data_IF_755295868237
#
_entry.id   IF_755295868237
#
_cell.length_a   1.000
_cell.length_b   1.000
_cell.length_c   1.000
_cell.angle_alpha   90.00
_cell.angle_beta   90.00
_cell.angle_gamma   90.00
#
_symmetry.space_group_name_H-M   'P 1'
#
loop_
_entity.id
_entity.type
_entity.pdbx_description
1 polymer ?
#
# COMPACT_ATOMS: atom_id res chain seq x y z
N UNK A 1 11.07 14.82 12.86
CA UNK A 1 11.16 13.58 12.81
C UNK A 1 10.74 13.14 11.41
N UNK A 2 11.24 11.41 11.30
CA UNK A 2 11.02 11.02 10.00
C UNK A 2 9.95 9.66 10.38
N UNK A 3 9.05 9.26 9.29
CA UNK A 3 8.35 7.68 9.98
C UNK A 3 8.82 7.21 8.13
N UNK A 4 8.47 5.83 8.26
CA UNK A 4 8.79 5.11 6.97
C UNK A 4 7.83 3.78 7.49
N UNK A 5 7.03 3.36 6.33
CA UNK A 5 5.92 2.56 6.33
C UNK A 5 6.94 1.37 5.23
N UNK A 6 7.21 0.43 6.04
CA UNK A 6 7.91 -1.01 4.99
C UNK A 6 6.63 -1.83 4.67
N UNK A 7 6.31 -1.79 3.39
CA UNK A 7 4.97 -2.53 3.08
C UNK A 7 6.00 -3.90 2.33
N UNK A 8 5.43 -5.00 2.56
CA UNK A 8 5.89 -6.11 2.22
C UNK A 8 5.93 -6.05 0.65
N UNK A 9 6.66 -6.73 -0.32
CA UNK A 9 6.69 -6.72 -1.74
C UNK A 9 6.17 -7.70 -2.23
N UNK A 10 6.48 -8.09 -3.76
CA UNK A 10 6.16 -8.94 -4.27
C UNK A 10 6.97 -9.93 -4.46
N UNK A 11 6.66 -11.59 -4.09
CA UNK A 11 7.59 -12.47 -4.01
C UNK A 11 7.40 -13.29 -5.24
N UNK A 12 7.80 -12.86 -6.91
CA UNK A 12 7.65 -13.48 -8.01
C UNK A 12 7.47 -14.85 -8.29
N UNK A 13 8.28 -15.39 -7.26
CA UNK A 13 8.86 -17.44 -6.91
C UNK A 13 8.09 -17.92 -6.03
N UNK A 14 7.35 -16.83 -5.46
CA UNK A 14 7.14 -17.42 -3.99
C UNK A 14 5.08 -17.67 -4.25
N UNK A 15 5.31 -19.01 -4.90
CA UNK A 15 3.64 -19.18 -5.36
C UNK A 15 3.30 -20.74 -4.58
N UNK A 16 2.95 -20.42 -3.48
CA UNK A 16 1.80 -21.62 -2.25
C UNK A 16 1.17 -22.57 -3.24
N UNK A 17 1.50 -23.99 -3.71
CA UNK A 17 0.20 -24.30 -4.18
C UNK A 17 -0.74 -24.66 -3.33
N UNK A 18 -2.16 -24.79 -4.00
CA UNK A 18 -3.39 -24.81 -3.10
C UNK A 18 -3.64 -26.32 -2.49
N UNK A 19 -3.70 -26.78 -1.82
CA UNK A 19 -4.47 -28.29 -0.70
C UNK A 19 -5.52 -28.37 -1.57
N UNK A 20 -6.36 -27.81 -1.55
CA UNK A 20 -8.30 -28.01 -1.65
C UNK A 20 -8.44 -26.80 -2.60
N UNK A 21 -9.32 -27.68 -3.48
CA UNK A 21 -10.15 -26.60 -4.38
C UNK A 21 -11.11 -25.97 -3.69
N UNK A 22 -11.07 -24.09 -4.53
CA UNK A 22 -11.34 -23.19 -3.78
C UNK A 22 -13.28 -22.52 -3.75
N UNK A 23 -13.84 -23.65 -4.36
CA UNK A 23 -14.81 -23.42 -4.81
C UNK A 23 -16.09 -24.36 -3.48
N UNK A 24 -16.83 -23.28 -2.97
CA UNK A 24 -17.36 -23.48 -1.82
C UNK A 24 -18.22 -25.58 -1.57
N UNK A 25 -18.75 -25.53 -2.80
CA UNK A 25 -19.17 -26.86 -2.90
C UNK A 25 -18.08 -27.92 -3.84
N UNK A 26 -16.91 -27.85 -3.51
CA UNK A 26 -15.78 -29.00 -3.74
C UNK A 26 -14.92 -28.51 -2.83
N UNK A 27 -14.64 -29.54 -2.05
CA UNK A 27 -13.00 -29.14 -1.31
C UNK A 27 -12.53 -30.51 -1.54
N UNK A 28 -12.11 -30.51 -2.85
CA UNK A 28 -11.27 -31.73 -3.01
C UNK A 28 -10.05 -31.24 -3.09
N UNK A 29 -9.36 -32.75 -3.08
CA UNK A 29 -7.63 -32.33 -2.74
C UNK A 29 -6.58 -32.76 -4.10
N UNK A 30 -7.72 -33.66 -4.88
CA UNK A 30 -7.03 -33.94 -6.53
C UNK A 30 -6.69 -32.79 -7.27
N UNK A 31 -6.12 -32.21 -7.05
CA UNK A 31 -5.91 -30.75 -8.00
C UNK A 31 -4.45 -31.12 -8.99
N UNK A 32 -4.64 -30.40 -10.35
CA UNK A 32 -3.70 -31.00 -11.22
C UNK A 32 -2.84 -29.71 -11.51
N UNK A 33 -1.63 -28.91 -11.90
CA UNK A 33 -1.52 -27.69 -12.36
C UNK A 33 -1.47 -27.96 -13.74
N UNK A 34 -2.11 -26.90 -14.37
CA UNK A 34 -2.94 -27.23 -15.75
C UNK A 34 -2.19 -25.98 -17.05
N UNK A 35 -1.65 -24.97 -16.21
CA UNK A 35 -0.89 -24.02 -17.17
C UNK A 35 -0.57 -23.22 -16.04
N UNK A 36 0.88 -22.49 -16.43
CA UNK A 36 1.53 -21.30 -15.80
C UNK A 36 1.17 -20.54 -17.00
N UNK A 37 1.06 -19.14 -16.57
CA UNK A 37 0.21 -17.97 -17.29
C UNK A 37 1.04 -16.60 -16.99
N UNK A 38 1.24 -15.70 -17.58
CA UNK A 38 1.77 -14.69 -17.26
C UNK A 38 0.62 -13.49 -17.35
N UNK A 39 0.42 -12.47 -15.67
CA UNK A 39 0.06 -11.51 -15.60
C UNK A 39 0.08 -10.34 -15.38
N UNK A 40 -0.16 -9.76 -15.97
CA UNK A 40 0.74 -8.25 -15.93
C UNK A 40 -0.05 -7.68 -14.85
N UNK A 41 0.77 -6.81 -14.42
CA UNK A 41 0.36 -5.82 -13.04
C UNK A 41 0.62 -4.46 -12.74
N UNK A 42 0.18 -3.53 -12.42
CA UNK A 42 0.18 -2.37 -12.07
C UNK A 42 0.93 -2.52 -11.00
N UNK A 43 2.25 -2.16 -11.02
CA UNK A 43 2.95 -2.19 -9.67
C UNK A 43 4.61 -1.28 -10.44
N UNK A 44 5.39 -1.21 -9.46
CA UNK A 44 6.44 0.05 -9.20
C UNK A 44 7.87 -0.92 -9.89
N UNK A 45 7.95 -1.79 -9.59
CA UNK A 45 9.11 -2.85 -10.13
C UNK A 45 8.55 -3.66 -10.72
N UNK A 46 7.75 -4.57 -10.82
CA UNK A 46 7.10 -6.01 -11.64
C UNK A 46 6.13 -5.60 -12.56
N UNK A 47 6.11 -5.63 -13.78
CA UNK A 47 5.02 -5.39 -14.47
C UNK A 47 4.64 -6.40 -15.28
N UNK A 48 4.80 -7.94 -14.51
CA UNK A 48 4.16 -8.85 -14.98
C UNK A 48 4.71 -9.97 -13.59
N UNK A 49 4.03 -10.89 -13.39
CA UNK A 49 4.14 -11.88 -13.03
C UNK A 49 3.61 -13.44 -13.27
N UNK A 50 4.69 -14.43 -13.11
CA UNK A 50 3.55 -15.93 -13.43
C UNK A 50 2.63 -16.25 -12.44
N UNK A 51 1.21 -16.45 -12.83
CA UNK A 51 0.35 -16.96 -11.88
C UNK A 51 0.23 -18.66 -12.67
N UNK A 52 -0.18 -19.43 -11.43
CA UNK A 52 -0.21 -20.54 -11.64
C UNK A 52 -1.70 -21.29 -11.60
N UNK A 53 -2.75 -21.43 -12.66
CA UNK A 53 -4.07 -21.92 -13.33
C UNK A 53 -3.77 -23.50 -12.31
N UNK A 54 -4.46 -23.88 -11.70
CA UNK A 54 -4.84 -25.08 -11.15
C UNK A 54 -6.13 -25.84 -11.65
N UNK A 55 -6.41 -26.97 -11.79
CA UNK A 55 -7.82 -27.77 -12.25
C UNK A 55 -7.89 -28.65 -11.69
N UNK A 56 -9.31 -28.57 -10.97
CA UNK A 56 -9.88 -29.70 -9.97
C UNK A 56 -10.22 -30.73 -11.00
N UNK A 57 -9.82 -31.94 -10.29
CA UNK A 57 -10.05 -33.01 -11.30
C UNK A 57 -11.10 -33.85 -10.54
N UNK A 58 -12.29 -33.18 -9.86
CA UNK A 58 -13.48 -33.49 -9.29
C UNK A 58 -14.72 -32.46 -9.69
N UNK A 59 -14.26 -31.55 -9.55
CA UNK A 59 -15.52 -30.80 -10.39
C UNK A 59 -15.23 -30.60 -11.41
N UNK A 60 -14.00 -30.32 -12.11
CA UNK A 60 -13.42 -29.91 -13.31
C UNK A 60 -13.12 -28.50 -13.30
N UNK A 61 -13.55 -27.65 -12.71
CA UNK A 61 -13.27 -25.92 -12.77
C UNK A 61 -11.65 -26.02 -12.58
N UNK A 62 -11.21 -24.50 -13.42
CA UNK A 62 -10.11 -24.16 -13.18
C UNK A 62 -10.21 -22.62 -12.14
N UNK A 63 -8.86 -22.52 -11.39
CA UNK A 63 -8.76 -21.58 -10.54
C UNK A 63 -7.07 -20.63 -10.71
N UNK A 64 -6.85 -19.81 -10.19
CA UNK A 64 -5.41 -19.45 -10.27
C UNK A 64 -5.03 -18.95 -9.14
N UNK A 65 -3.48 -19.42 -9.28
CA UNK A 65 -3.15 -19.15 -7.79
C UNK A 65 -1.70 -18.10 -8.15
N UNK A 66 -1.61 -17.38 -7.31
CA UNK A 66 -0.68 -16.17 -7.41
C UNK A 66 0.35 -16.19 -6.59
N UNK A 67 1.37 -15.28 -6.82
CA UNK A 67 2.44 -15.25 -5.68
C UNK A 67 2.32 -14.38 -5.05
N UNK A 68 3.24 -14.58 -3.50
CA UNK A 68 2.38 -13.85 -2.90
C UNK A 68 2.96 -12.21 -2.94
N UNK A 69 2.37 -11.11 -2.40
CA UNK A 69 2.05 -9.76 -2.33
C UNK A 69 1.13 -9.46 -3.89
N UNK A 70 0.51 -10.56 -4.57
CA UNK A 70 0.23 -10.59 -5.51
C UNK A 70 -1.48 -11.51 -5.18
N UNK A 71 -2.39 -10.57 -6.40
CA UNK A 71 -4.18 -10.76 -5.86
C UNK A 71 -4.73 -11.51 -7.27
N UNK A 72 -5.95 -11.21 -7.88
CA UNK A 72 -6.74 -11.52 -8.75
C UNK A 72 -6.81 -9.94 -9.39
N UNK A 73 -6.56 -9.06 -8.83
CA UNK A 73 -6.60 -7.79 -8.90
C UNK A 73 -5.30 -7.70 -10.27
N UNK A 74 -5.48 -6.54 -11.18
CA UNK A 74 -4.33 -6.10 -11.45
C UNK A 74 -3.16 -5.74 -11.02
N UNK A 75 -3.87 -4.50 -10.00
CA UNK A 75 -3.10 -3.63 -9.07
C UNK A 75 -2.11 -4.32 -8.16
N UNK A 76 -0.86 -4.57 -8.16
CA UNK A 76 -0.22 -5.36 -6.55
C UNK A 76 -0.71 -4.91 -5.34
N UNK A 77 -0.78 -5.93 -4.20
CA UNK A 77 -0.80 -5.70 -2.87
C UNK A 77 -0.47 -4.11 -2.18
N UNK A 78 0.68 -4.13 -2.52
CA UNK A 78 1.50 -2.92 -1.86
C UNK A 78 1.32 -1.47 -2.77
N UNK A 79 0.86 -1.23 -3.50
CA UNK A 79 0.15 -0.32 -4.42
C UNK A 79 -0.69 0.01 -3.82
N UNK A 80 -1.76 -1.38 -3.54
CA UNK A 80 -2.83 -0.92 -3.10
C UNK A 80 -2.87 -0.45 -1.58
N UNK A 81 -2.04 -0.72 -0.87
CA UNK A 81 -1.73 -0.40 0.34
C UNK A 81 -1.24 0.75 0.51
N UNK A 82 -0.24 1.35 -0.76
CA UNK A 82 0.25 2.98 -0.41
C UNK A 82 -1.25 3.78 -0.96
N UNK A 83 -2.09 3.56 -1.62
CA UNK A 83 -3.32 4.01 -2.07
C UNK A 83 -3.95 4.22 -0.58
N UNK A 84 -3.77 3.37 0.12
CA UNK A 84 -5.01 3.29 1.24
C UNK A 84 -3.93 4.39 2.58
N UNK A 85 -2.92 3.63 2.43
CA UNK A 85 -1.78 5.01 3.46
C UNK A 85 -1.84 6.77 2.93
N UNK A 86 -1.82 6.67 1.76
CA UNK A 86 -1.97 8.10 1.45
C UNK A 86 -3.54 8.70 1.60
N UNK A 87 -4.46 7.57 1.63
CA UNK A 87 -6.07 8.31 1.76
C UNK A 87 -6.21 8.54 3.20
N UNK A 88 -5.33 7.65 4.14
CA UNK A 88 -5.59 7.86 5.24
C UNK A 88 -4.72 9.47 6.25
N UNK A 89 -3.75 8.93 5.20
CA UNK A 89 -3.12 10.79 5.48
C UNK A 89 -3.51 11.81 5.30
N UNK A 90 -4.60 11.98 4.72
CA UNK A 90 -5.64 12.99 3.79
C UNK A 90 -5.82 13.06 3.00
N UNK A 91 -5.08 12.74 1.92
CA UNK A 91 -5.76 12.68 0.25
C UNK A 91 -6.87 12.11 0.17
N UNK A 92 -7.41 13.15 -0.74
CA UNK A 92 -8.67 12.55 -1.40
C UNK A 92 -8.65 11.01 -2.56
N UNK A 93 -9.29 10.34 -2.90
CA UNK A 93 -8.98 9.62 -3.91
C UNK A 93 -8.72 9.79 -5.28
N UNK A 94 -8.63 11.15 -5.44
CA UNK A 94 -8.11 12.02 -6.84
C UNK A 94 -6.89 12.31 -6.61
N UNK A 95 -6.58 12.81 -5.84
CA UNK A 95 -5.29 13.05 -5.51
C UNK A 95 -4.05 11.73 -4.86
N UNK A 96 -5.20 10.94 -4.22
CA UNK A 96 -4.26 9.97 -4.13
C UNK A 96 -3.69 8.99 -5.59
N UNK A 97 -4.50 9.05 -6.84
CA UNK A 97 -4.53 8.60 -8.07
C UNK A 97 -3.41 8.82 -9.14
N UNK A 98 -3.26 10.68 -8.27
CA UNK A 98 -2.58 11.30 -9.19
C UNK A 98 -1.44 10.96 -8.53
N UNK A 99 -1.39 11.04 -6.79
CA UNK A 99 0.21 10.84 -5.99
C UNK A 99 0.33 9.53 -6.69
N UNK A 100 0.24 8.53 -6.84
CA UNK A 100 0.24 7.28 -7.46
C UNK A 100 0.97 7.43 -8.87
N UNK A 101 0.12 8.12 -9.93
CA UNK A 101 0.63 7.99 -10.90
C UNK A 101 2.13 9.27 -10.85
N UNK A 102 2.39 9.78 -10.37
CA UNK A 102 3.51 10.89 -9.92
C UNK A 102 4.38 9.82 -9.57
N UNK A 103 4.23 8.58 -8.87
CA UNK A 103 5.18 7.78 -8.58
C UNK A 103 5.42 6.59 -9.05
N UNK A 104 5.10 6.86 -10.51
CA UNK A 104 5.22 5.62 -11.64
C UNK A 104 4.09 4.65 -11.96
N UNK A 105 3.54 4.27 -11.41
CA UNK A 105 2.13 3.89 -11.25
C UNK A 105 0.63 4.27 -11.27
N UNK A 106 -0.05 3.55 -12.25
CA UNK A 106 -1.34 4.13 -12.85
C UNK A 106 -2.32 3.50 -11.64
N UNK A 107 -3.16 3.89 -11.07
CA UNK A 107 -4.03 3.73 -10.21
C UNK A 107 -5.66 4.52 -10.69
N UNK A 108 -6.25 4.42 -11.17
CA UNK A 108 -7.65 5.28 -11.25
C UNK A 108 -8.31 5.75 -9.89
N UNK A 109 -9.11 6.49 -9.80
CA UNK A 109 -9.65 6.67 -8.83
C UNK A 109 -10.59 5.58 -7.85
N UNK A 110 -11.21 5.45 -8.45
CA UNK A 110 -12.07 3.87 -8.32
C UNK A 110 -11.76 3.04 -7.72
N UNK A 111 -10.03 2.60 -8.53
CA UNK A 111 -9.29 1.42 -7.43
C UNK A 111 -8.62 1.94 -6.19
N UNK A 112 -8.52 3.04 -6.33
CA UNK A 112 -8.42 3.40 -4.47
C UNK A 112 -9.09 3.17 -3.92
N UNK A 113 -10.81 3.85 -4.23
CA UNK A 113 -11.70 3.61 -3.25
C UNK A 113 -12.07 2.01 -3.40
N UNK A 114 -11.67 1.39 -3.96
CA UNK A 114 -11.94 -0.29 -4.00
C UNK A 114 -11.23 -0.51 -2.92
N UNK A 115 -9.82 -0.16 -2.87
CA UNK A 115 -8.54 -0.41 -2.10
C UNK A 115 -9.21 -0.51 -0.81
N UNK A 116 -9.22 0.72 -0.48
CA UNK A 116 -9.75 1.59 0.72
C UNK A 116 -11.07 0.77 1.31
N UNK A 117 -12.30 0.81 0.51
CA UNK A 117 -13.44 -0.12 1.39
C UNK A 117 -13.05 -1.59 1.35
N UNK A 118 -11.88 -2.30 0.20
CA UNK A 118 -11.65 -3.58 1.17
C UNK A 118 -10.77 -3.32 2.66
N UNK A 119 -9.93 -2.78 2.98
CA UNK A 119 -9.89 -2.48 4.22
C UNK A 119 -10.52 -2.44 4.88
N UNK A 120 -11.52 -1.43 5.08
CA UNK A 120 -12.29 -0.91 5.45
C UNK A 120 -13.41 -2.00 6.43
N UNK A 121 -13.68 -2.70 5.59
CA UNK A 121 -14.17 -3.85 5.95
C UNK A 121 -13.35 -4.95 6.85
N UNK A 122 -12.04 -5.36 6.50
CA UNK A 122 -11.22 -6.23 7.88
C UNK A 122 -11.05 -5.31 8.62
N UNK A 123 -11.03 -3.97 8.83
CA UNK A 123 -10.87 -3.23 10.15
C UNK A 123 -11.58 -2.12 10.21
N UNK A 124 -13.07 -2.14 10.29
CA UNK A 124 -13.78 -1.21 10.55
C UNK A 124 -13.40 -0.20 11.44
N UNK A 125 -12.70 0.04 12.67
CA UNK A 125 -12.40 0.61 13.47
C UNK A 125 -11.68 1.42 12.79
N UNK A 126 -11.04 1.37 11.97
CA UNK A 126 -10.18 2.47 11.22
C UNK A 126 -10.75 3.43 10.37
N UNK A 127 -10.93 4.77 10.54
CA UNK A 127 -11.58 5.70 10.08
C UNK A 127 -10.38 6.81 9.55
N UNK A 128 -10.89 7.51 8.49
CA UNK A 128 -9.83 8.94 8.38
C UNK A 128 -10.18 10.13 8.90
N UNK A 129 -11.03 9.98 9.97
CA UNK A 129 -11.11 10.70 11.35
C UNK A 129 -10.75 10.42 12.41
N UNK A 130 -10.51 8.88 12.59
CA UNK A 130 -9.85 8.37 13.96
C UNK A 130 -8.29 8.70 13.59
N UNK A 131 -8.20 8.89 12.51
CA UNK A 131 -6.64 9.20 12.11
C UNK A 131 -5.93 10.39 11.77
N UNK A 132 -6.93 11.94 11.52
CA UNK A 132 -6.25 13.15 11.36
C UNK A 132 -6.60 13.95 12.19
N UNK A 133 -7.63 12.85 13.92
CA UNK A 133 -8.42 13.74 14.56
C UNK A 133 -7.80 14.77 15.35
N UNK A 134 -6.11 15.28 15.26
CA UNK A 134 -5.75 16.47 15.94
C UNK A 134 -4.61 16.62 14.97
N UNK A 135 -4.36 16.63 13.21
CA UNK A 135 -3.14 17.15 12.58
C UNK A 135 -3.80 18.15 11.47
N UNK A 136 -4.98 17.63 11.12
CA UNK A 136 -5.98 18.88 10.35
C UNK A 136 -6.61 18.88 11.69
N UNK A 137 -7.86 20.09 12.64
CA UNK A 137 -8.87 19.57 13.12
C UNK A 137 -10.23 20.07 11.89
N UNK A 138 -10.83 18.93 12.34
CA UNK A 138 -11.77 19.46 11.13
C UNK A 138 -12.65 21.06 11.41
N UNK A 139 -12.81 21.36 9.87
CA UNK A 139 -13.64 22.33 9.59
C UNK A 139 -15.15 22.63 10.51
N UNK A 140 -15.83 23.55 10.44
CA UNK A 140 -17.15 24.08 10.96
C UNK A 140 -17.76 22.89 10.51
N UNK A 141 -17.25 22.15 9.11
CA UNK A 141 -18.90 21.63 8.85
C UNK A 141 -18.68 19.69 9.38
N UNK A 142 -17.56 19.86 10.17
CA UNK A 142 -17.28 17.99 10.64
C UNK A 142 -16.49 17.16 9.81
N UNK A 143 -16.35 17.81 8.23
CA UNK A 143 -14.85 17.34 6.96
C UNK A 143 -13.79 17.55 7.48
N UNK A 144 -13.24 16.45 7.76
CA UNK A 144 -11.53 16.60 8.48
C UNK A 144 -10.74 16.99 7.02
N UNK A 145 -11.79 17.42 5.69
CA UNK A 145 -10.73 17.95 4.75
C UNK A 145 -11.07 19.59 4.58
N UNK A 146 -11.80 20.62 5.44
CA UNK A 146 -12.31 21.77 4.77
C UNK A 146 -11.26 22.39 4.98
N UNK A 147 -10.55 22.73 5.34
CA UNK A 147 -9.64 23.88 6.07
C UNK A 147 -8.12 23.22 5.56
N UNK A 148 -7.83 23.87 4.42
CA UNK A 148 -6.27 23.88 4.35
C UNK A 148 -5.69 24.31 5.53
N UNK A 149 -4.60 23.11 6.06
CA UNK A 149 -3.92 22.91 6.96
C UNK A 149 -2.52 24.53 7.08
N UNK A 150 -3.22 25.80 7.58
CA UNK A 150 -1.75 26.72 7.88
C UNK A 150 -0.66 25.79 7.86
N UNK A 151 0.33 25.33 7.44
CA UNK A 151 1.48 24.86 7.22
C UNK A 151 1.71 24.46 6.18
N UNK A 152 3.26 24.18 6.27
CA UNK A 152 3.96 23.66 5.41
C UNK A 152 3.96 21.60 5.78
N UNK A 153 3.30 21.25 4.29
CA UNK A 153 2.65 20.00 4.04
C UNK A 153 3.63 18.91 4.42
N UNK A 154 3.81 18.35 5.09
CA UNK A 154 5.17 16.77 4.99
C UNK A 154 5.14 16.11 3.78
N UNK A 155 6.30 16.56 3.67
CA UNK A 155 6.50 16.00 2.49
C UNK A 155 6.96 14.58 2.26
N UNK A 156 5.92 14.08 1.02
CA UNK A 156 6.03 12.24 0.82
C UNK A 156 6.87 12.22 0.26
N UNK A 157 7.56 10.81 0.63
CA UNK A 157 8.64 10.60 -0.73
C UNK A 157 8.62 8.83 -0.52
N UNK A 158 7.69 8.18 -1.39
CA UNK A 158 8.05 6.89 -1.75
C UNK A 158 9.56 6.55 -2.14
N UNK A 159 9.91 5.53 -1.55
CA UNK A 159 11.30 5.07 -1.65
C UNK A 159 11.31 3.32 -2.40
N UNK A 160 11.59 3.11 -3.31
CA UNK A 160 11.71 1.45 -4.21
C UNK A 160 13.01 0.93 -3.82
N UNK A 161 12.42 -0.43 -3.15
CA UNK A 161 13.99 -0.65 -3.65
C UNK A 161 13.83 -2.54 -4.22
N UNK A 162 14.67 -2.60 -4.95
CA UNK A 162 15.17 -3.84 -5.88
C UNK A 162 14.81 -5.39 -5.16
N UNK A 163 15.22 -5.52 -3.67
CA UNK A 163 15.02 -6.64 -3.01
C UNK A 163 12.90 -6.60 -2.27
N UNK A 164 12.42 -6.21 -2.88
CA UNK A 164 10.73 -6.18 -2.60
C UNK A 164 10.79 -5.88 -1.55
N UNK A 165 11.03 -4.75 -1.10
CA UNK A 165 10.33 -4.00 0.11
C UNK A 165 10.19 -2.41 -0.47
N UNK A 166 8.68 -1.83 -0.19
CA UNK A 166 8.45 -0.98 -0.44
C UNK A 166 8.57 0.33 0.47
N UNK A 167 9.31 1.52 0.49
CA UNK A 167 9.18 2.12 2.14
C UNK A 167 8.75 3.40 1.60
N UNK A 168 7.50 3.82 2.43
CA UNK A 168 6.78 5.40 1.93
C UNK A 168 7.21 6.14 3.22
N UNK A 169 8.13 6.96 2.92
CA UNK A 169 8.42 7.94 3.69
C UNK A 169 7.90 9.22 4.02
N UNK A 170 7.38 9.49 5.29
CA UNK A 170 6.67 11.20 5.15
C UNK A 170 7.89 11.58 6.25
N UNK A 171 8.06 13.07 5.62
CA UNK A 171 9.20 13.83 6.62
C UNK A 171 8.17 15.22 6.64
N UNK A 172 8.97 16.46 7.84
CA UNK A 172 8.37 17.52 7.47
C UNK A 172 6.92 17.20 8.80
N UNK A 173 7.42 16.11 9.51
CA UNK A 173 6.31 16.59 10.34
C UNK A 173 6.90 17.63 12.11
N UNK A 174 6.27 17.92 12.70
CA UNK A 174 6.66 18.85 13.57
C UNK A 174 6.83 18.20 15.05
N UNK A 175 7.84 18.20 15.89
CA UNK A 175 8.20 17.53 17.33
C UNK A 175 6.70 17.20 18.24
N UNK A 176 6.10 19.03 18.51
CA UNK A 176 5.15 18.78 19.28
C UNK A 176 4.31 17.30 19.05
N UNK A 177 4.03 17.06 18.10
CA UNK A 177 2.84 15.89 17.99
C UNK A 177 3.53 14.27 17.62
N UNK A 178 4.89 14.24 17.64
CA UNK A 178 5.40 13.66 17.17
C UNK A 178 5.04 11.60 18.37
N UNK A 179 4.56 11.88 19.44
CA UNK A 179 3.49 10.82 20.62
C UNK A 179 2.86 10.55 19.44
N UNK A 180 1.77 11.14 19.60
CA UNK A 180 0.27 10.91 19.23
C UNK A 180 0.26 10.21 17.90
N UNK A 181 1.27 10.85 16.99
CA UNK A 181 1.07 10.66 15.24
C UNK A 181 1.83 9.30 15.47
N UNK A 182 2.94 8.74 15.72
CA UNK A 182 3.57 7.61 15.75
C UNK A 182 2.47 6.59 16.60
N UNK A 183 1.65 6.77 17.90
CA UNK A 183 0.68 5.39 17.60
C UNK A 183 -0.29 5.07 16.82
N UNK A 184 -0.62 6.72 16.28
CA UNK A 184 -2.00 6.45 15.01
C UNK A 184 -1.15 5.48 13.82
N UNK A 185 0.21 6.47 13.59
CA UNK A 185 0.93 5.41 12.37
C UNK A 185 1.13 4.04 12.52
N UNK A 186 1.20 3.51 13.76
CA UNK A 186 1.20 2.41 13.94
C UNK A 186 -0.06 1.58 13.55
N UNK A 187 -1.15 2.81 13.93
CA UNK A 187 -2.90 1.79 13.60
C UNK A 187 -2.74 1.39 12.07
N UNK A 188 -2.25 2.32 11.47
CA UNK A 188 -2.53 2.45 9.99
C UNK A 188 -0.81 1.23 9.25
N UNK A 189 -0.32 1.20 10.22
CA UNK A 189 0.99 0.06 9.61
C UNK A 189 0.69 -1.47 9.84
N UNK A 190 0.18 -1.55 11.40
CA UNK A 190 -1.02 -2.52 11.02
C UNK A 190 -1.59 -3.09 10.58
N UNK A 191 -3.12 -2.17 9.96
CA UNK A 191 -3.83 -2.29 9.47
C UNK A 191 -3.54 -2.72 8.02
N UNK A 192 -2.54 -1.98 7.41
CA UNK A 192 -1.72 -2.24 5.90
C UNK A 192 -1.47 -3.78 6.12
N UNK A 193 -0.70 -3.77 6.78
CA UNK A 193 0.68 -5.26 7.55
C UNK A 193 1.49 -4.51 6.94
N UNK A 194 1.72 -3.54 7.15
CA UNK A 194 3.14 -2.63 7.24
C UNK A 194 4.40 -2.52 8.47
N UNK A 195 5.24 -2.44 8.51
CA UNK A 195 5.75 -2.63 9.54
C UNK A 195 6.19 -0.87 9.58
N UNK A 196 6.32 -0.23 10.70
CA UNK A 196 6.33 1.04 10.98
C UNK A 196 7.71 1.40 11.90
N UNK A 197 8.40 2.48 11.00
CA UNK A 197 9.97 2.65 11.23
C UNK A 197 10.34 4.34 11.58
N UNK A 198 10.70 4.52 12.89
CA UNK A 198 10.84 5.99 13.15
C UNK A 198 12.16 6.36 13.36
N UNK A 199 12.88 7.72 12.25
CA UNK A 199 14.18 7.61 12.60
C UNK A 199 13.88 9.53 12.33
N UNK A 200 14.92 10.07 13.16
CA UNK A 200 15.63 11.21 13.66
C UNK A 200 16.77 11.74 12.69
N UNK A 201 17.24 10.68 11.96
CA UNK A 201 17.98 10.90 10.57
C UNK A 201 17.98 10.30 9.40
N UNK A 202 19.19 10.60 8.65
CA UNK A 202 18.78 9.99 7.20
C UNK A 202 19.76 8.73 7.36
N UNK A 203 20.73 8.60 7.93
CA UNK A 203 21.75 7.33 7.62
C UNK A 203 20.30 5.72 8.47
N UNK A 204 19.96 6.45 9.86
CA UNK A 204 19.16 5.28 10.42
C UNK A 204 18.22 4.76 9.55
N UNK A 205 17.05 5.51 8.86
CA UNK A 205 16.33 4.96 8.03
C UNK A 205 16.78 4.02 6.71
N UNK A 206 18.14 4.71 6.35
CA UNK A 206 18.41 3.51 5.41
C UNK A 206 19.09 2.03 6.13
N UNK A 207 19.22 2.52 7.42
CA UNK A 207 19.92 1.31 8.41
C UNK A 207 18.66 0.16 8.36
N UNK A 208 17.44 1.01 8.68
CA UNK A 208 15.92 0.16 9.05
C UNK A 208 15.59 -0.46 7.67
N UNK A 209 15.62 0.48 6.64
CA UNK A 209 15.34 -0.09 5.22
C UNK A 209 15.99 -1.46 4.76
N UNK A 210 17.30 -1.36 5.34
CA UNK A 210 18.10 -2.28 4.55
C UNK A 210 18.17 -3.66 5.70
N UNK A 211 17.96 -3.32 6.93
CA UNK A 211 17.89 -4.97 7.80
C UNK A 211 16.22 -5.39 7.27
N UNK A 212 15.27 -4.47 6.84
CA UNK A 212 13.81 -5.12 6.46
C UNK A 212 14.55 -5.48 4.69
N UNK A 213 15.31 -5.34 4.18
CA UNK A 213 15.98 -6.15 2.75
C UNK A 213 15.06 -4.44 2.03
N UNK A 214 15.70 -3.71 2.45
CA UNK A 214 15.41 -2.54 1.38
C UNK A 214 16.72 -1.54 0.75
N UNK A 215 17.29 -2.10 -0.46
CA UNK A 215 18.62 -1.01 -0.61
C UNK A 215 17.75 0.11 -0.92
N UNK A 216 18.46 1.54 -0.68
CA UNK A 216 17.94 2.60 -1.08
C UNK A 216 19.15 3.33 -2.37
N UNK A 217 18.25 3.88 -3.43
CA UNK A 217 18.66 4.07 -4.83
C UNK A 217 17.89 5.95 -4.34
N UNK A 218 19.34 6.42 -5.49
CA UNK A 218 19.52 8.01 -5.05
C UNK A 218 17.91 8.61 -5.84
N UNK A 219 17.37 8.90 -4.87
CA UNK A 219 16.31 10.24 -5.04
C UNK A 219 15.49 10.62 -6.42
N UNK A 220 14.35 10.28 -6.56
CA UNK A 220 13.07 10.74 -7.00
C UNK A 220 12.35 11.69 -5.62
N UNK A 221 12.31 13.16 -6.00
CA UNK A 221 11.71 13.70 -4.76
C UNK A 221 10.32 14.39 -5.52
N UNK A 222 9.49 13.87 -5.49
CA UNK A 222 8.47 14.58 -5.46
C UNK A 222 7.58 15.43 -4.66
N UNK A 223 7.99 16.63 -5.00
CA UNK A 223 7.03 17.95 -4.28
C UNK A 223 5.69 17.94 -4.41
N UNK A 224 4.73 17.23 -3.43
CA UNK A 224 3.48 17.53 -3.72
C UNK A 224 2.85 18.55 -3.35
N UNK A 225 3.19 20.26 -3.90
CA UNK A 225 3.03 21.30 -3.76
C UNK A 225 2.74 22.02 -5.28
N UNK A 226 1.79 22.27 -5.53
CA UNK A 226 1.40 23.41 -6.85
C UNK A 226 0.43 22.49 -8.36
N UNK A 227 -0.44 22.33 -7.86
CA UNK A 227 -1.45 22.15 -8.67
C UNK A 227 -3.06 21.49 -8.36
N UNK A 228 -3.12 23.22 -7.65
CA UNK A 228 -4.98 22.71 -7.73
C UNK A 228 -5.32 24.13 -8.21
N UNK A 229 -4.96 24.76 -9.29
CA UNK A 229 -5.95 25.54 -10.04
C UNK A 229 -6.29 25.30 -11.58
N UNK A 230 -7.28 24.39 -11.24
CA UNK A 230 -8.75 24.03 -12.24
C UNK A 230 -9.83 23.66 -11.48
#
# INVERSE_FOLDING_TARGET
MRLAFVLPGVRREEITPPLVCPYEDCQAVRLRLHQRVAKYLNDTVYPEVTAHRYHCLTCGRTFRVYPKGVSNAQTSLRVKRVAVILYLLGLSYGETAVALQALGVYVSKSQVYYSVQELMKRVPSLSRRTVLHRVCPPGPDGDPASEKPSGEWPLLRLTVDDAGGTALTVTGIPEEDAGTLKARLALIAEAVGATLSVSDGVDELERVARSAGARVPRSAGARVADSLDV
#
